data_IF_939829049619
#
_entry.id   IF_939829049619
#
_cell.length_a   1.000
_cell.length_b   1.000
_cell.length_c   1.000
_cell.angle_alpha   90.00
_cell.angle_beta   90.00
_cell.angle_gamma   90.00
#
_symmetry.space_group_name_H-M   'P 1'
#
loop_
_entity.id
_entity.type
_entity.pdbx_description
1 polymer ?
#
# COMPACT_ATOMS: atom_id res chain seq x y z
N UNK A 1 -20.99 2.98 -31.16
CA UNK A 1 -19.34 2.79 -30.89
C UNK A 1 -19.09 2.66 -29.54
N UNK A 2 -20.15 3.42 -28.72
CA UNK A 2 -20.08 3.31 -27.31
C UNK A 2 -20.66 2.11 -26.58
N UNK A 3 -21.66 1.45 -26.82
CA UNK A 3 -21.67 0.24 -26.51
C UNK A 3 -21.35 -1.00 -25.92
N UNK A 4 -20.03 -0.66 -26.85
CA UNK A 4 -18.73 -2.16 -26.80
C UNK A 4 -18.14 -1.90 -25.40
N UNK A 5 -17.85 -0.63 -25.40
CA UNK A 5 -16.66 -0.49 -24.13
C UNK A 5 -17.43 -0.60 -22.85
N UNK A 6 -19.12 0.08 -23.04
CA UNK A 6 -19.67 -0.55 -21.55
C UNK A 6 -20.21 -1.70 -21.19
N UNK A 7 -19.90 -2.88 -22.62
CA UNK A 7 -20.24 -4.05 -22.40
C UNK A 7 -18.80 -4.78 -21.89
N UNK A 8 -17.58 -4.40 -22.07
CA UNK A 8 -16.52 -4.79 -21.96
C UNK A 8 -16.29 -4.21 -19.65
N UNK A 9 -16.57 -3.14 -19.78
CA UNK A 9 -16.38 -2.81 -18.01
C UNK A 9 -17.81 -3.51 -17.58
N UNK A 10 -18.99 -3.35 -18.08
CA UNK A 10 -20.08 -4.40 -17.42
C UNK A 10 -19.36 -5.97 -17.28
N UNK A 11 -18.65 -6.78 -18.02
CA UNK A 11 -17.83 -8.14 -18.02
C UNK A 11 -16.56 -7.83 -17.12
N UNK A 12 -16.14 -6.89 -16.91
CA UNK A 12 -14.87 -6.91 -15.54
C UNK A 12 -15.94 -6.64 -14.46
N UNK A 13 -16.78 -5.94 -14.63
CA UNK A 13 -17.52 -5.84 -13.04
C UNK A 13 -18.12 -6.91 -12.33
N UNK A 14 -18.72 -7.80 -13.48
CA UNK A 14 -19.12 -9.08 -13.20
C UNK A 14 -18.90 -10.26 -12.88
N UNK A 15 -17.17 -10.28 -13.46
CA UNK A 15 -16.00 -10.94 -13.42
C UNK A 15 -15.64 -11.11 -11.90
N UNK A 16 -15.27 -9.51 -11.54
CA UNK A 16 -15.10 -9.00 -10.52
C UNK A 16 -16.42 -9.56 -9.16
N UNK A 17 -17.44 -9.42 -9.46
CA UNK A 17 -18.18 -9.02 -8.59
C UNK A 17 -18.83 -10.81 -8.32
N UNK A 18 -19.15 -12.08 -9.45
CA UNK A 18 -18.99 -12.99 -9.80
C UNK A 18 -18.26 -14.17 -8.77
N UNK A 19 -17.20 -13.42 -8.88
CA UNK A 19 -15.69 -13.81 -8.09
C UNK A 19 -15.72 -13.74 -6.36
N UNK A 20 -16.85 -12.29 -6.16
CA UNK A 20 -17.23 -12.52 -5.46
C UNK A 20 -18.16 -12.96 -4.26
N UNK A 21 -18.94 -13.58 -5.39
CA UNK A 21 -20.81 -13.99 -5.00
C UNK A 21 -20.02 -15.65 -4.97
N UNK A 22 -19.32 -16.19 -5.72
CA UNK A 22 -19.11 -17.79 -5.65
C UNK A 22 -17.93 -17.89 -4.74
N UNK A 23 -17.20 -17.00 -4.07
CA UNK A 23 -16.27 -17.47 -2.77
C UNK A 23 -17.38 -17.33 -1.33
N UNK A 24 -18.48 -16.37 -1.84
CA UNK A 24 -19.37 -16.48 -0.36
C UNK A 24 -20.49 -17.87 -0.47
N UNK A 25 -20.22 -18.64 -1.15
CA UNK A 25 -21.26 -19.87 -1.43
C UNK A 25 -20.03 -21.29 -1.26
N UNK A 26 -18.94 -21.10 -1.62
CA UNK A 26 -18.38 -22.23 -1.18
C UNK A 26 -17.47 -21.84 0.07
N UNK A 27 -17.23 -23.09 1.19
CA UNK A 27 -16.85 -23.19 2.36
C UNK A 27 -15.42 -23.22 1.66
N UNK A 28 -14.53 -22.48 1.91
CA UNK A 28 -12.91 -22.28 1.44
C UNK A 28 -12.12 -23.32 1.92
N UNK A 29 -12.77 -24.22 3.01
CA UNK A 29 -12.05 -25.27 3.54
C UNK A 29 -12.13 -26.73 3.11
N UNK A 30 -11.07 -27.64 2.59
CA UNK A 30 -11.54 -28.85 2.23
C UNK A 30 -11.27 -29.50 3.95
N UNK A 31 -12.30 -29.72 3.94
CA UNK A 31 -12.63 -30.28 5.63
C UNK A 31 -13.52 -29.64 6.27
N UNK A 32 -15.06 -30.10 6.73
CA UNK A 32 -15.86 -29.50 7.47
C UNK A 32 -15.68 -29.34 9.27
N UNK A 33 -14.64 -28.40 9.44
CA UNK A 33 -14.46 -28.30 10.68
C UNK A 33 -14.66 -27.08 10.85
N UNK A 34 -15.65 -27.14 12.31
CA UNK A 34 -16.29 -25.56 12.78
C UNK A 34 -14.73 -24.91 12.86
N UNK A 35 -14.96 -23.70 12.60
CA UNK A 35 -14.40 -22.69 13.22
C UNK A 35 -14.21 -22.75 14.32
N UNK A 36 -13.20 -23.31 15.38
CA UNK A 36 -12.47 -22.69 16.10
C UNK A 36 -11.99 -21.79 16.10
N UNK A 37 -11.73 -20.59 17.11
CA UNK A 37 -11.69 -19.22 16.94
C UNK A 37 -10.49 -18.82 16.64
N UNK A 38 -9.39 -19.96 17.01
CA UNK A 38 -8.19 -19.95 16.52
C UNK A 38 -7.84 -20.28 15.21
N UNK A 39 -8.53 -20.52 14.05
CA UNK A 39 -8.89 -21.11 13.25
C UNK A 39 -9.25 -20.23 12.13
N UNK A 40 -9.49 -18.66 12.72
CA UNK A 40 -10.26 -18.07 11.77
C UNK A 40 -9.20 -16.74 12.08
N UNK A 41 -8.17 -16.32 12.85
CA UNK A 41 -6.97 -15.59 13.11
C UNK A 41 -5.87 -16.25 12.12
N UNK A 42 -5.57 -17.51 12.05
CA UNK A 42 -4.74 -18.37 11.08
C UNK A 42 -4.96 -18.23 9.66
N UNK A 43 -6.35 -18.05 9.38
CA UNK A 43 -7.04 -18.15 8.14
C UNK A 43 -7.07 -16.69 7.24
N UNK A 44 -6.93 -15.41 8.24
CA UNK A 44 -7.03 -14.26 8.11
C UNK A 44 -5.68 -13.60 7.79
N UNK A 45 -4.36 -14.48 8.84
CA UNK A 45 -3.12 -13.74 8.16
C UNK A 45 -2.75 -14.59 7.07
N UNK A 46 -3.10 -16.09 6.73
CA UNK A 46 -2.55 -15.97 5.73
C UNK A 46 -3.09 -15.66 4.67
N UNK A 47 -4.45 -15.14 4.38
CA UNK A 47 -5.18 -14.62 3.22
C UNK A 47 -4.26 -13.00 3.41
N UNK A 48 -4.35 -12.36 4.37
CA UNK A 48 -3.38 -11.17 4.28
C UNK A 48 -2.02 -11.21 3.86
N UNK A 49 -1.18 -12.30 4.08
CA UNK A 49 -0.12 -12.27 3.88
C UNK A 49 0.27 -12.91 1.93
N UNK A 50 -0.58 -13.58 1.82
CA UNK A 50 -0.86 -14.59 0.40
C UNK A 50 -1.14 -12.68 -0.71
N UNK A 51 -2.30 -12.46 -0.15
CA UNK A 51 -2.39 -10.56 -1.13
C UNK A 51 -1.51 -10.08 -1.04
N UNK A 52 -0.62 -9.62 0.04
CA UNK A 52 0.18 -8.88 -0.02
C UNK A 52 2.01 -9.12 -0.74
N UNK A 53 2.03 -10.67 -0.70
CA UNK A 53 3.16 -10.78 -1.48
C UNK A 53 2.63 -10.61 -3.07
N UNK A 54 1.57 -10.89 -3.36
CA UNK A 54 1.05 -10.38 -4.74
C UNK A 54 1.29 -8.89 -4.97
N UNK A 55 0.94 -8.03 -4.25
CA UNK A 55 1.07 -7.01 -4.53
C UNK A 55 2.44 -6.13 -3.85
N UNK A 56 2.92 -6.57 -2.93
CA UNK A 56 4.35 -6.42 -2.73
C UNK A 56 5.41 -6.58 -4.71
N UNK A 57 4.81 -7.94 -4.86
CA UNK A 57 5.76 -8.89 -5.87
C UNK A 57 5.33 -7.39 -7.19
N UNK A 58 4.16 -7.02 -7.91
CA UNK A 58 3.61 -6.35 -8.42
C UNK A 58 4.49 -4.86 -8.36
N UNK A 59 4.19 -4.30 -7.21
CA UNK A 59 4.90 -3.01 -7.00
C UNK A 59 6.19 -2.74 -7.03
N UNK A 60 6.88 -3.79 -6.47
CA UNK A 60 8.43 -4.73 -6.78
C UNK A 60 9.19 -3.76 -7.93
N UNK A 61 7.87 -4.79 -9.21
CA UNK A 61 8.80 -4.89 -10.54
C UNK A 61 8.21 -3.07 -10.96
N UNK A 62 7.02 -2.36 -10.64
CA UNK A 62 6.95 -1.27 -11.07
C UNK A 62 8.10 -0.28 -10.18
N UNK A 63 8.62 -0.76 -9.26
CA UNK A 63 9.73 0.35 -8.47
C UNK A 63 10.75 0.77 -9.67
N UNK A 64 10.88 -1.11 -9.66
CA UNK A 64 12.42 -1.32 -9.94
C UNK A 64 12.21 -0.64 -11.57
N UNK A 65 10.78 -0.63 -12.10
CA UNK A 65 11.37 0.03 -13.60
C UNK A 65 11.10 1.62 -13.42
N UNK A 66 10.60 2.18 -12.40
CA UNK A 66 10.75 3.37 -12.43
C UNK A 66 11.70 4.49 -11.96
N UNK A 67 12.94 3.34 -10.82
CA UNK A 67 13.38 3.99 -9.86
C UNK A 67 14.69 3.61 -10.61
N UNK A 68 14.77 2.55 -11.23
CA UNK A 68 16.14 1.97 -12.06
C UNK A 68 15.90 2.29 -13.57
N UNK A 69 15.38 1.82 -14.05
CA UNK A 69 15.19 2.02 -15.64
C UNK A 69 14.96 3.82 -16.06
N UNK A 70 13.79 3.70 -15.60
CA UNK A 70 13.56 5.47 -15.86
C UNK A 70 14.58 6.38 -15.81
N UNK A 71 15.08 6.73 -14.43
CA UNK A 71 16.50 7.49 -14.20
C UNK A 71 17.34 7.29 -15.38
N UNK A 72 18.13 5.95 -15.86
CA UNK A 72 18.77 5.48 -16.89
C UNK A 72 18.30 5.96 -18.15
N UNK A 73 17.30 6.16 -18.54
CA UNK A 73 17.04 6.42 -19.87
C UNK A 73 16.99 7.80 -20.05
N UNK A 74 16.78 8.73 -18.95
CA UNK A 74 16.41 10.23 -19.03
C UNK A 74 17.58 10.84 -18.58
N UNK A 75 19.26 9.77 -18.44
CA UNK A 75 19.76 10.38 -17.70
C UNK A 75 20.03 11.44 -16.51
N UNK A 76 18.84 11.15 -15.85
CA UNK A 76 18.82 11.71 -14.34
C UNK A 76 19.76 11.34 -13.72
N UNK A 77 20.84 12.38 -12.96
CA UNK A 77 21.73 12.05 -12.42
C UNK A 77 20.82 11.35 -10.95
N UNK A 78 21.64 10.32 -9.95
CA UNK A 78 21.50 9.76 -9.08
C UNK A 78 22.62 9.51 -8.07
N UNK A 79 22.87 10.34 -7.16
CA UNK A 79 23.37 10.81 -6.20
C UNK A 79 24.04 9.44 -5.52
N UNK A 80 22.09 8.86 -5.26
CA UNK A 80 21.93 8.36 -4.08
C UNK A 80 22.51 7.16 -4.30
N UNK A 81 23.05 6.05 -2.81
CA UNK A 81 23.53 4.55 -3.27
C UNK A 81 22.53 3.63 -3.64
N UNK A 82 22.12 3.24 -4.71
CA UNK A 82 20.69 2.51 -4.87
C UNK A 82 20.73 0.88 -3.93
N UNK A 83 21.90 0.62 -2.69
CA UNK A 83 21.56 -0.42 -1.76
C UNK A 83 20.11 0.05 -0.65
N UNK A 84 20.35 1.60 -0.53
CA UNK A 84 20.04 1.90 0.54
C UNK A 84 18.37 2.63 0.07
N UNK A 85 18.35 3.17 -0.72
CA UNK A 85 16.69 3.29 -1.75
C UNK A 85 16.43 1.57 -1.77
N UNK A 86 16.88 0.72 -1.88
CA UNK A 86 16.38 -0.30 -2.30
C UNK A 86 15.92 -0.96 -0.58
N UNK A 87 16.91 -0.81 0.14
CA UNK A 87 16.47 -1.54 1.49
C UNK A 87 15.19 -0.91 2.12
N UNK A 88 15.14 0.66 1.42
CA UNK A 88 13.80 1.66 2.18
C UNK A 88 12.71 1.57 1.35
N UNK A 89 12.81 0.69 0.42
CA UNK A 89 11.75 0.23 -0.39
C UNK A 89 10.62 -1.16 0.24
N UNK A 90 11.60 -1.61 0.95
CA UNK A 90 10.96 -2.87 1.59
C UNK A 90 10.63 -2.72 2.80
N UNK A 91 10.26 -2.06 3.80
CA UNK A 91 8.94 -1.47 4.64
C UNK A 91 8.08 -0.67 3.75
N UNK A 92 8.49 0.21 2.60
CA UNK A 92 7.21 1.03 2.20
C UNK A 92 6.36 0.20 1.84
N UNK A 93 6.85 -0.88 0.66
CA UNK A 93 5.93 -1.80 -0.40
C UNK A 93 4.93 -2.03 0.67
N UNK A 94 5.59 -2.62 1.56
CA UNK A 94 4.96 -3.50 2.79
C UNK A 94 3.92 -2.77 3.37
N UNK A 95 4.26 -1.76 4.04
CA UNK A 95 3.05 -0.57 4.29
C UNK A 95 1.95 -0.35 3.58
N UNK A 96 2.32 -0.15 2.84
CA UNK A 96 1.56 0.67 1.34
C UNK A 96 0.31 -0.38 1.50
N UNK A 97 1.06 -1.66 1.19
CA UNK A 97 -0.08 -2.95 0.44
C UNK A 97 -1.29 -3.10 1.94
N UNK A 98 -0.48 -3.20 3.37
CA UNK A 98 -1.25 -3.37 4.19
C UNK A 98 -2.32 -2.59 4.38
N UNK A 99 -1.49 -1.33 4.25
CA UNK A 99 -2.17 -0.11 4.43
C UNK A 99 -3.68 -0.30 3.63
N UNK A 100 -3.66 -0.27 2.11
CA UNK A 100 -4.27 -0.42 1.00
C UNK A 100 -5.36 -1.66 1.40
N UNK A 101 -4.73 -2.89 1.70
CA UNK A 101 -5.74 -4.03 2.05
C UNK A 101 -6.62 -3.44 3.34
N UNK A 102 -6.04 -2.83 4.26
CA UNK A 102 -6.97 -2.24 5.42
C UNK A 102 -8.05 -1.16 4.71
N UNK A 103 -7.72 -0.30 3.95
CA UNK A 103 -8.44 0.71 3.59
C UNK A 103 -9.78 -0.05 2.51
N UNK A 104 -9.70 -1.02 1.33
CA UNK A 104 -10.74 -1.76 0.92
C UNK A 104 -11.53 -2.20 1.29
N UNK A 105 -11.90 -1.85 2.61
CA UNK A 105 -12.76 -2.24 3.76
C UNK A 105 -14.21 -0.90 3.82
N UNK A 106 -13.33 0.06 3.30
CA UNK A 106 -14.08 1.13 3.09
C UNK A 106 -14.96 1.80 2.43
N UNK A 107 -14.68 0.89 0.98
CA UNK A 107 -14.81 1.16 -0.05
C UNK A 107 -15.92 0.02 -0.38
N UNK A 108 -17.14 0.56 -0.76
CA UNK A 108 -17.91 -0.60 -1.67
C UNK A 108 -17.72 0.00 -3.02
N UNK A 109 -17.90 0.94 -3.42
CA UNK A 109 -17.83 1.16 -5.10
C UNK A 109 -16.66 1.07 -5.45
N UNK A 110 -16.02 0.92 -6.24
CA UNK A 110 -14.70 0.25 -7.75
C UNK A 110 -14.44 1.55 -8.23
N UNK A 111 -14.63 2.62 -8.13
CA UNK A 111 -14.55 4.63 -8.52
C UNK A 111 -14.24 5.18 -7.27
N UNK A 112 -14.79 4.65 -6.01
CA UNK A 112 -14.52 5.94 -4.91
C UNK A 112 -12.92 5.34 -4.66
N UNK A 113 -12.12 4.58 -4.52
CA UNK A 113 -10.95 4.44 -4.47
C UNK A 113 -10.23 5.68 -5.57
N UNK A 114 -10.35 5.68 -6.69
CA UNK A 114 -9.36 6.50 -7.49
C UNK A 114 -9.58 7.86 -7.24
N UNK A 115 -11.19 8.32 -6.88
CA UNK A 115 -11.57 9.47 -6.81
C UNK A 115 -10.70 10.26 -5.20
N UNK A 116 -11.00 9.42 -4.69
CA UNK A 116 -10.22 9.43 -3.01
C UNK A 116 -8.55 9.35 -3.29
N UNK A 117 -7.89 8.79 -4.06
CA UNK A 117 -6.52 8.79 -4.91
C UNK A 117 -5.94 10.34 -5.47
N UNK A 118 -6.89 10.57 -6.45
CA UNK A 118 -6.79 11.96 -6.94
C UNK A 118 -6.75 12.68 -6.36
N UNK A 119 -7.76 12.95 -4.89
CA UNK A 119 -7.98 14.27 -4.44
C UNK A 119 -7.16 14.33 -3.54
N UNK A 120 -6.61 13.25 -2.83
CA UNK A 120 -5.57 12.67 -1.87
C UNK A 120 -4.18 13.03 -2.51
N UNK A 121 -4.15 12.84 -3.38
CA UNK A 121 -2.31 13.30 -3.73
C UNK A 121 -1.46 14.48 -4.22
N UNK A 122 -2.86 15.60 -3.95
CA UNK A 122 -2.09 16.75 -4.36
C UNK A 122 -1.69 17.20 -2.25
N UNK A 123 -2.48 16.64 -1.64
CA UNK A 123 -2.22 17.30 -0.35
C UNK A 123 -1.22 15.83 0.12
N UNK A 124 -0.98 14.85 -0.66
CA UNK A 124 0.19 13.83 -0.30
C UNK A 124 1.40 14.85 -0.21
N UNK A 125 1.65 15.64 -1.58
CA UNK A 125 3.09 16.04 -2.01
C UNK A 125 3.34 17.57 -0.61
N UNK A 126 2.05 18.21 -0.59
CA UNK A 126 2.86 19.22 1.06
C UNK A 126 2.66 18.37 2.51
N UNK A 127 2.14 17.06 2.60
CA UNK A 127 2.52 15.90 3.68
C UNK A 127 3.62 15.28 3.62
N UNK A 128 3.87 14.73 2.33
CA UNK A 128 5.74 14.46 2.18
C UNK A 128 6.71 15.18 2.91
N UNK A 129 6.79 16.54 3.36
CA UNK A 129 7.60 17.06 4.05
C UNK A 129 8.58 17.63 3.07
N UNK A 130 9.01 17.33 2.02
CA UNK A 130 9.60 18.04 0.53
C UNK A 130 9.17 19.70 -0.07
N UNK A 131 8.20 19.65 -0.08
CA UNK A 131 7.64 21.07 -0.31
C UNK A 131 7.52 21.85 0.86
N UNK A 132 7.04 22.10 1.95
CA UNK A 132 7.42 22.42 3.07
C UNK A 132 7.52 21.28 4.64
N UNK A 133 8.77 22.22 5.02
CA UNK A 133 9.45 21.65 6.37
C UNK A 133 8.89 21.14 7.50
N UNK A 134 8.55 19.75 8.11
CA UNK A 134 7.84 19.42 8.87
C UNK A 134 7.87 20.15 9.97
N UNK A 135 8.96 20.56 10.42
CA UNK A 135 9.54 21.49 11.90
C UNK A 135 8.31 22.79 11.57
N UNK A 136 7.80 23.28 10.65
CA UNK A 136 7.27 24.76 10.61
C UNK A 136 5.91 23.82 10.64
N UNK A 137 5.18 22.76 10.40
CA UNK A 137 4.07 22.45 10.24
C UNK A 137 3.45 22.24 11.24
N UNK A 138 2.22 22.53 11.69
CA UNK A 138 1.23 22.35 12.85
C UNK A 138 0.91 20.97 13.12
N UNK A 139 0.99 20.12 14.56
CA UNK A 139 0.71 19.55 15.54
C UNK A 139 -0.01 18.62 14.28
N UNK A 140 -1.22 18.48 13.71
CA UNK A 140 -2.43 18.16 13.38
C UNK A 140 -1.74 17.73 11.68
N UNK A 141 -1.29 18.03 10.99
CA UNK A 141 -0.30 18.08 9.73
C UNK A 141 0.81 16.71 10.19
N UNK A 142 1.74 17.30 11.24
CA UNK A 142 2.71 16.52 11.50
C UNK A 142 2.09 14.87 11.65
N UNK A 143 1.14 15.04 12.50
CA UNK A 143 0.12 13.81 12.96
C UNK A 143 -0.06 12.79 11.31
N UNK A 144 -0.75 14.01 10.51
CA UNK A 144 -1.26 13.33 9.20
C UNK A 144 -0.09 12.65 8.51
N UNK A 145 1.40 13.04 8.75
CA UNK A 145 2.26 12.77 7.87
C UNK A 145 2.79 11.32 8.24
N UNK A 146 2.76 10.87 9.64
CA UNK A 146 3.04 9.72 10.21
C UNK A 146 2.16 8.90 9.60
N UNK A 147 0.82 9.10 10.01
CA UNK A 147 -0.41 8.08 9.05
C UNK A 147 -0.31 7.52 7.91
N UNK A 148 0.41 8.44 6.98
CA UNK A 148 0.38 7.49 5.41
C UNK A 148 1.73 7.55 5.14
N UNK A 149 1.37 5.99 4.53
CA UNK A 149 3.16 5.34 4.05
C UNK A 149 3.68 6.33 3.70
N UNK A 150 2.90 7.02 2.21
CA UNK A 150 3.66 7.67 1.47
C UNK A 150 4.55 8.59 1.83
N UNK A 151 4.11 9.55 2.80
CA UNK A 151 4.61 10.54 3.28
C UNK A 151 6.42 10.83 3.49
N UNK A 152 6.31 9.63 4.84
CA UNK A 152 7.51 9.56 4.98
C UNK A 152 8.35 8.80 4.06
N UNK A 153 7.82 7.83 2.79
CA UNK A 153 8.65 7.41 2.21
C UNK A 153 9.40 8.25 1.02
N UNK A 154 8.48 9.21 0.79
CA UNK A 154 8.84 10.54 -0.21
C UNK A 154 9.69 11.29 0.53
N UNK A 155 10.06 11.50 2.34
CA UNK A 155 11.10 12.80 2.40
C UNK A 155 12.30 11.63 2.41
N UNK A 156 12.24 10.05 2.62
CA UNK A 156 13.70 9.17 2.13
C UNK A 156 13.82 9.28 1.56
N UNK A 157 12.96 9.35 0.36
CA UNK A 157 13.50 8.92 -1.17
C UNK A 157 14.07 10.18 -1.49
N UNK A 158 13.58 11.60 -0.85
CA UNK A 158 14.59 12.63 -1.58
C UNK A 158 15.44 13.18 -0.88
N UNK A 159 15.71 12.27 0.72
CA UNK A 159 17.14 12.32 1.54
C UNK A 159 18.10 11.67 0.38
N UNK A 160 17.66 10.78 0.22
CA UNK A 160 18.84 9.04 -0.29
C UNK A 160 19.13 9.90 -1.62
N UNK A 161 18.22 10.06 -2.38
CA UNK A 161 18.31 10.12 -4.15
C UNK A 161 18.99 11.46 -4.54
N UNK A 162 18.44 12.79 -3.97
CA UNK A 162 18.55 14.01 -4.84
C UNK A 162 20.02 14.27 -3.37
N UNK A 163 19.56 14.04 -2.60
CA UNK A 163 20.75 14.70 -0.86
C UNK A 163 21.66 13.66 -0.91
N UNK A 164 21.95 12.47 -1.31
CA UNK A 164 23.26 11.78 -1.16
C UNK A 164 23.25 11.61 0.06
N UNK A 165 22.06 11.58 1.19
CA UNK A 165 22.32 10.91 2.33
C UNK A 165 22.70 9.65 2.80
N UNK A 166 23.19 8.88 4.05
CA UNK A 166 23.41 7.69 4.56
C UNK A 166 21.96 7.44 4.96
N UNK A 167 22.17 6.43 5.32
CA UNK A 167 20.90 5.26 5.83
C UNK A 167 20.71 5.67 7.42
N UNK A 168 22.14 7.18 8.00
CA UNK A 168 21.69 7.19 9.61
C UNK A 168 20.67 8.55 9.25
N UNK A 169 20.93 9.24 8.27
CA UNK A 169 20.37 10.69 8.13
C UNK A 169 18.44 10.54 7.90
N UNK A 170 18.25 8.72 7.77
CA UNK A 170 16.54 8.76 7.27
C UNK A 170 16.00 7.75 8.38
N UNK A 171 16.93 7.44 9.57
CA UNK A 171 16.63 6.40 10.41
C UNK A 171 15.28 6.81 11.15
N UNK A 172 14.86 8.06 11.23
CA UNK A 172 13.52 8.29 11.99
C UNK A 172 12.70 8.32 10.62
N UNK A 173 12.14 8.16 9.73
CA UNK A 173 11.30 7.65 8.79
C UNK A 173 11.38 6.37 8.32
N UNK A 174 12.70 5.48 8.35
CA UNK A 174 12.73 4.16 8.35
C UNK A 174 12.04 2.88 9.48
N UNK A 175 12.45 4.06 10.76
CA UNK A 175 11.68 3.51 11.92
C UNK A 175 10.08 3.57 11.77
N UNK A 176 9.92 5.08 11.08
CA UNK A 176 8.43 5.52 11.10
C UNK A 176 7.61 3.78 9.82
N UNK A 177 8.26 3.83 8.93
CA UNK A 177 7.62 2.54 8.57
C UNK A 177 7.83 1.66 8.88
N UNK A 178 8.73 0.93 9.44
CA UNK A 178 8.68 -0.23 10.15
C UNK A 178 7.38 -0.15 11.34
N UNK A 179 7.25 0.68 11.81
CA UNK A 179 5.94 1.17 12.86
C UNK A 179 4.36 1.12 11.96
N UNK A 180 4.51 1.67 11.46
CA UNK A 180 3.56 1.02 10.01
C UNK A 180 2.98 0.28 9.58
N UNK A 181 4.11 -0.74 8.95
CA UNK A 181 4.22 -2.27 8.50
C UNK A 181 3.20 -2.65 9.76
N UNK A 182 3.91 -3.01 10.90
CA UNK A 182 3.37 -3.46 11.95
C UNK A 182 1.78 -3.40 12.58
N UNK A 183 1.81 -2.00 12.34
CA UNK A 183 0.29 -1.16 12.48
C UNK A 183 -0.80 -1.47 11.80
N UNK A 184 -0.25 -1.49 10.46
CA UNK A 184 -1.39 -1.82 9.09
C UNK A 184 -1.18 -3.10 9.08
N UNK A 185 -0.59 -4.19 9.32
CA UNK A 185 -0.51 -5.76 9.52
C UNK A 185 -2.09 -5.82 10.50
N UNK A 186 -1.75 -5.22 11.86
CA UNK A 186 -2.79 -5.58 12.46
C UNK A 186 -4.15 -5.31 12.50
N UNK A 187 -4.18 -4.14 11.56
CA UNK A 187 -5.53 -3.39 11.26
C UNK A 187 -5.98 -4.31 10.01
N UNK A 188 -5.21 -4.92 9.31
CA UNK A 188 -5.78 -5.41 8.37
C UNK A 188 -6.14 -7.12 8.74
N UNK A 189 -5.56 -7.52 9.39
CA UNK A 189 -5.89 -8.92 9.83
C UNK A 189 -6.88 -8.46 10.58
N UNK A 190 -7.42 -7.87 11.70
CA UNK A 190 -8.47 -7.63 12.31
C UNK A 190 -9.72 -6.89 11.35
N UNK A 191 -9.25 -6.47 10.28
CA UNK A 191 -10.71 -6.38 9.13
C UNK A 191 -10.82 -7.32 8.43
N UNK A 192 -10.18 -8.34 8.15
CA UNK A 192 -9.92 -9.54 7.58
C UNK A 192 -11.23 -10.37 8.38
N UNK A 193 -10.61 -10.43 9.64
CA UNK A 193 -11.18 -11.49 10.95
C UNK A 193 -12.24 -11.24 10.91
N UNK A 194 -12.55 -9.90 10.77
CA UNK A 194 -13.86 -9.67 11.07
C UNK A 194 -15.06 -9.75 10.05
N UNK A 195 -14.58 -9.81 8.60
CA UNK A 195 -15.43 -10.12 7.36
C UNK A 195 -15.25 -11.52 7.33
N UNK A 196 -14.73 -12.51 7.81
CA UNK A 196 -14.42 -13.64 7.98
C UNK A 196 -15.96 -14.40 9.08
N UNK A 197 -16.17 -13.75 10.43
CA UNK A 197 -16.95 -13.63 11.17
C UNK A 197 -18.82 -13.29 10.88
N UNK A 198 -18.75 -11.98 9.50
CA UNK A 198 -19.65 -11.72 9.10
C UNK A 198 -20.14 -12.89 7.92
#
# INVERSE_FOLDING_TARGET
RSSAASDVYKRQGMLTGDEYQHRSTEPLLPGGRTADKSGLWGGAMRLVAGKTFVYCGLYTVFSMFLLGLLPHFFSIPNIGNGLYITAMMVPYLMATSFFGLAASRYFTDSEAPLLMIAFFSVGLIFLSGVSYPLELMPWYWRMAHYILPAAPATLAFVKLNSMGADMADIQPEYITLWIQVIVYFGLSVWVYKKKLEA
#
